data_IF_743071304724
#
_entry.id   IF_743071304724
#
_cell.length_a   1.000
_cell.length_b   1.000
_cell.length_c   1.000
_cell.angle_alpha   90.00
_cell.angle_beta   90.00
_cell.angle_gamma   90.00
#
_symmetry.space_group_name_H-M   'P 1'
#
loop_
_entity.id
_entity.type
_entity.pdbx_description
1 polymer ?
#
# COMPACT_ATOMS: atom_id res chain seq x y z
N UNK A 1 0.74 -17.73 -14.87
CA UNK A 1 -0.15 -17.30 -15.80
C UNK A 1 -1.26 -17.83 -15.30
N UNK A 2 -2.46 -17.23 -15.05
CA UNK A 2 -3.55 -17.73 -14.72
C UNK A 2 -4.87 -18.37 -15.85
N UNK A 3 -5.61 -19.31 -15.68
CA UNK A 3 -6.51 -19.87 -16.45
C UNK A 3 -7.17 -19.04 -17.70
N UNK A 4 -7.50 -18.05 -17.33
CA UNK A 4 -8.27 -16.64 -18.10
C UNK A 4 -7.23 -16.36 -19.10
N UNK A 5 -5.62 -16.13 -18.43
CA UNK A 5 -5.12 -15.30 -19.14
C UNK A 5 -4.23 -16.76 -20.58
N UNK A 6 -4.60 -17.86 -20.33
CA UNK A 6 -4.34 -18.91 -21.05
C UNK A 6 -5.39 -19.07 -22.34
N UNK A 7 -6.21 -19.56 -21.78
CA UNK A 7 -7.28 -19.64 -22.38
C UNK A 7 -8.91 -19.02 -21.91
N UNK A 8 -8.81 -17.77 -21.50
CA UNK A 8 -9.72 -17.06 -21.57
C UNK A 8 -10.50 -16.37 -23.21
N UNK A 9 -12.02 -16.49 -23.36
CA UNK A 9 -12.15 -15.96 -24.19
C UNK A 9 -13.72 -15.10 -24.11
N UNK A 10 -13.11 -13.89 -24.26
CA UNK A 10 -14.24 -12.76 -23.52
C UNK A 10 -14.30 -11.65 -24.91
N UNK A 11 -15.38 -10.93 -24.84
CA UNK A 11 -15.44 -9.90 -25.85
C UNK A 11 -14.57 -9.23 -26.09
N UNK A 12 -13.81 -8.92 -26.97
CA UNK A 12 -11.85 -8.20 -26.84
C UNK A 12 -10.94 -9.18 -26.22
N UNK A 13 -11.05 -9.87 -25.82
CA UNK A 13 -9.82 -10.56 -25.37
C UNK A 13 -9.73 -12.01 -25.76
N UNK A 14 -8.62 -12.78 -26.17
CA UNK A 14 -8.99 -13.54 -26.56
C UNK A 14 -6.78 -14.20 -25.54
N UNK A 15 -7.20 -14.96 -24.72
CA UNK A 15 -6.08 -15.74 -23.79
C UNK A 15 -4.92 -16.20 -24.63
N UNK A 16 -3.57 -16.06 -24.01
CA UNK A 16 -2.61 -17.12 -24.77
C UNK A 16 -2.26 -18.37 -24.22
N UNK A 17 -2.78 -19.29 -25.14
CA UNK A 17 -1.87 -20.65 -24.10
C UNK A 17 -0.73 -20.77 -24.38
N UNK A 18 0.44 -19.88 -24.71
CA UNK A 18 1.69 -20.03 -25.08
C UNK A 18 2.40 -19.61 -23.72
N UNK A 19 1.95 -18.81 -23.11
CA UNK A 19 2.35 -18.49 -21.59
C UNK A 19 3.12 -18.75 -20.98
N UNK A 20 4.44 -18.32 -20.83
CA UNK A 20 5.45 -18.86 -19.52
C UNK A 20 5.44 -19.11 -18.17
N UNK A 21 5.12 -19.60 -17.49
CA UNK A 21 5.58 -18.92 -15.38
C UNK A 21 6.27 -17.61 -15.64
N UNK A 22 5.90 -16.67 -14.44
CA UNK A 22 6.47 -15.85 -14.28
C UNK A 22 7.44 -16.31 -13.37
N UNK A 23 8.87 -15.73 -13.10
CA UNK A 23 10.11 -16.15 -12.47
C UNK A 23 10.48 -15.28 -11.53
N UNK A 24 10.70 -15.40 -10.23
CA UNK A 24 11.20 -14.33 -9.31
C UNK A 24 12.61 -14.96 -8.51
N UNK A 25 13.73 -13.83 -8.76
CA UNK A 25 15.06 -14.79 -7.79
C UNK A 25 14.49 -13.06 -6.80
N UNK A 26 14.93 -13.50 -5.14
CA UNK A 26 15.02 -11.79 -4.45
C UNK A 26 16.19 -12.49 -3.38
N UNK A 27 16.40 -11.85 -2.46
CA UNK A 27 17.58 -11.81 -1.54
C UNK A 27 17.16 -10.77 -0.63
N UNK A 28 17.55 -11.03 0.34
CA UNK A 28 17.00 -10.13 1.85
C UNK A 28 18.08 -10.39 2.46
N UNK A 29 18.25 -9.03 3.65
CA UNK A 29 19.30 -8.99 4.44
C UNK A 29 18.83 -8.28 5.69
N UNK A 30 18.72 -9.20 6.98
CA UNK A 30 17.65 -8.18 8.04
C UNK A 30 18.32 -8.17 9.36
N UNK A 31 18.27 -7.36 10.09
CA UNK A 31 18.79 -7.12 11.21
C UNK A 31 17.66 -6.93 12.59
N UNK A 32 17.45 -7.58 13.73
CA UNK A 32 16.81 -7.02 14.72
C UNK A 32 17.44 -6.72 15.72
N UNK A 33 17.51 -5.57 16.72
CA UNK A 33 18.10 -4.75 17.86
C UNK A 33 16.81 -4.41 19.00
N UNK A 34 16.91 -5.65 20.24
CA UNK A 34 16.23 -5.00 21.36
C UNK A 34 16.52 -3.82 21.99
N UNK A 35 16.27 -3.16 22.29
CA UNK A 35 16.38 -1.71 23.06
C UNK A 35 15.00 -1.65 23.70
N UNK A 36 15.21 -0.45 25.04
CA UNK A 36 15.20 -0.30 26.27
C UNK A 36 14.59 -1.64 26.94
N UNK A 37 15.48 -2.50 27.06
CA UNK A 37 15.72 -3.41 27.90
C UNK A 37 14.52 -4.76 27.34
N UNK A 38 14.41 -4.42 26.08
CA UNK A 38 13.75 -5.69 25.28
C UNK A 38 12.04 -4.56 25.20
N UNK A 39 11.74 -4.19 25.87
CA UNK A 39 10.87 -3.33 25.40
C UNK A 39 10.10 -3.07 23.85
N UNK A 40 11.77 -2.66 23.17
CA UNK A 40 11.01 -2.00 22.16
C UNK A 40 11.96 -2.87 20.76
N UNK A 41 11.53 -3.82 19.78
CA UNK A 41 12.22 -3.96 18.40
C UNK A 41 13.00 -2.51 17.66
N UNK A 42 13.72 -2.74 17.55
CA UNK A 42 14.35 -2.18 15.79
C UNK A 42 14.47 -3.49 14.92
N UNK A 43 14.18 -3.31 13.71
CA UNK A 43 14.08 -3.99 12.90
C UNK A 43 14.81 -3.37 11.21
N UNK A 44 15.92 -4.00 10.70
CA UNK A 44 16.12 -2.93 9.93
C UNK A 44 15.85 -3.91 8.22
N UNK A 45 15.77 -4.20 6.89
CA UNK A 45 15.59 -5.11 6.24
C UNK A 45 16.58 -4.42 4.83
N UNK A 46 17.21 -5.00 3.95
CA UNK A 46 17.48 -4.69 2.73
C UNK A 46 17.54 -5.74 1.71
N UNK A 47 16.48 -5.59 1.05
CA UNK A 47 16.08 -6.64 -0.76
C UNK A 47 16.58 -5.79 -2.04
N UNK A 48 16.47 -6.98 -2.66
CA UNK A 48 16.05 -7.00 -4.23
C UNK A 48 15.79 -8.08 -4.37
N UNK A 49 14.71 -7.68 -5.60
CA UNK A 49 14.43 -9.11 -6.71
C UNK A 49 14.35 -8.44 -7.86
N UNK A 50 14.76 -9.38 -8.64
CA UNK A 50 14.59 -9.65 -10.05
C UNK A 50 13.28 -10.38 -10.34
N UNK A 51 12.50 -10.31 -11.53
CA UNK A 51 11.15 -10.48 -11.98
C UNK A 51 11.69 -10.49 -13.21
N UNK A 52 11.62 -12.07 -14.21
CA UNK A 52 11.80 -12.12 -15.73
C UNK A 52 10.20 -13.00 -15.83
N UNK A 53 9.97 -12.59 -17.45
CA UNK A 53 8.80 -13.07 -17.87
C UNK A 53 7.45 -12.58 -17.04
N UNK A 54 7.25 -11.62 -17.01
CA UNK A 54 6.48 -11.00 -16.09
C UNK A 54 5.39 -10.63 -17.08
N UNK A 55 3.94 -10.92 -17.01
CA UNK A 55 2.78 -11.51 -17.78
C UNK A 55 1.89 -9.91 -18.01
N UNK A 56 2.12 -9.16 -18.85
CA UNK A 56 1.37 -8.34 -19.52
C UNK A 56 -0.33 -8.14 -19.93
N UNK A 57 -0.81 -8.27 -18.60
CA UNK A 57 -2.40 -9.24 -19.13
C UNK A 57 -3.39 -8.47 -19.89
N UNK A 58 -2.95 -7.21 -20.45
CA UNK A 58 -3.72 -6.84 -21.69
C UNK A 58 -2.92 -5.55 -22.79
N UNK A 59 -2.41 -6.66 -23.41
CA UNK A 59 -1.54 -6.51 -24.79
C UNK A 59 -2.97 -6.72 -25.95
N UNK A 60 -2.97 -5.45 -26.50
CA UNK A 60 -3.50 -5.11 -27.74
C UNK A 60 -2.77 -6.46 -29.32
N UNK A 61 -3.53 -7.15 -29.66
CA UNK A 61 -2.79 -7.83 -30.91
C UNK A 61 -3.71 -7.36 -31.83
N UNK A 62 -2.98 -6.69 -32.98
CA UNK A 62 -3.72 -6.47 -34.03
C UNK A 62 -3.84 -7.33 -35.42
N UNK A 63 -3.29 -8.86 -34.73
CA UNK A 63 -3.93 -9.80 -35.65
C UNK A 63 -4.93 -10.10 -35.50
N UNK A 64 -5.82 -10.31 -34.48
CA UNK A 64 -7.06 -10.60 -33.73
C UNK A 64 -7.88 -9.77 -33.62
N UNK A 65 -7.72 -8.88 -33.46
CA UNK A 65 -8.03 -6.60 -32.99
C UNK A 65 -9.00 -7.14 -31.55
N UNK A 66 -8.04 -7.99 -31.07
CA UNK A 66 -8.14 -8.04 -29.52
C UNK A 66 -7.16 -7.57 -28.54
N UNK A 67 -7.62 -7.81 -27.30
CA UNK A 67 -6.08 -7.84 -26.12
C UNK A 67 -6.06 -9.53 -25.91
N UNK A 68 -4.92 -9.67 -25.37
CA UNK A 68 -4.11 -11.00 -25.02
C UNK A 68 -3.64 -10.66 -23.76
N UNK A 69 -2.72 -11.56 -23.51
CA UNK A 69 -1.94 -11.73 -22.58
C UNK A 69 -0.23 -12.19 -23.25
N UNK A 70 0.53 -11.11 -22.99
CA UNK A 70 2.23 -11.83 -23.45
C UNK A 70 3.08 -11.77 -22.10
N UNK A 71 3.87 -12.51 -22.35
CA UNK A 71 5.17 -12.24 -21.36
C UNK A 71 6.01 -11.28 -22.03
N UNK A 72 6.34 -10.20 -20.94
CA UNK A 72 7.22 -9.19 -21.08
C UNK A 72 8.95 -9.67 -21.47
N UNK A 73 9.40 -9.53 -22.76
CA UNK A 73 10.91 -9.52 -23.17
C UNK A 73 11.95 -8.69 -21.93
N UNK A 74 12.39 -9.00 -20.97
CA UNK A 74 13.24 -8.29 -20.18
C UNK A 74 12.82 -8.17 -18.81
N UNK A 75 13.71 -7.77 -17.85
CA UNK A 75 13.71 -8.23 -16.37
C UNK A 75 13.29 -6.70 -15.48
N UNK A 76 12.13 -6.92 -14.65
CA UNK A 76 11.86 -5.76 -13.90
C UNK A 76 12.55 -5.91 -12.50
N UNK A 77 12.87 -4.76 -12.12
CA UNK A 77 13.62 -4.88 -10.51
C UNK A 77 13.28 -4.23 -9.34
N UNK A 78 13.35 -4.62 -8.49
CA UNK A 78 12.43 -3.95 -7.22
C UNK A 78 13.60 -4.35 -6.10
N UNK A 79 14.15 -2.83 -5.36
CA UNK A 79 15.33 -3.03 -4.72
C UNK A 79 15.12 -2.00 -3.39
N UNK A 80 15.17 -2.25 -2.64
CA UNK A 80 15.02 -1.27 -1.13
C UNK A 80 15.03 -1.28 0.22
N UNK A 81 14.95 -0.68 1.10
CA UNK A 81 15.17 -0.70 2.83
C UNK A 81 13.71 -0.88 3.22
N UNK A 82 13.61 -1.44 4.49
CA UNK A 82 12.99 -1.51 5.75
C UNK A 82 12.78 -1.12 6.63
N UNK A 83 12.21 0.19 7.31
CA UNK A 83 12.84 0.13 8.77
C UNK A 83 11.49 -0.16 9.46
N UNK A 84 11.53 -0.94 10.87
CA UNK A 84 10.28 -1.00 11.58
C UNK A 84 10.73 -0.51 13.37
N UNK A 85 9.89 -0.38 13.89
CA UNK A 85 10.13 0.01 15.30
C UNK A 85 8.46 -0.63 16.17
N UNK A 86 9.14 -1.26 17.05
CA UNK A 86 7.29 -1.95 17.60
C UNK A 86 7.64 -2.40 19.02
N UNK A 87 6.88 -1.91 19.74
CA UNK A 87 7.00 -2.17 21.12
C UNK A 87 6.09 -1.27 21.87
N UNK A 88 6.73 -1.04 23.22
CA UNK A 88 5.97 -0.42 24.58
C UNK A 88 7.39 0.56 24.49
N UNK A 89 6.94 1.85 24.53
CA UNK A 89 7.16 3.33 24.91
C UNK A 89 7.35 3.71 26.29
N UNK A 90 6.52 3.08 27.18
CA UNK A 90 6.10 3.06 29.01
C UNK A 90 4.91 1.68 28.78
N UNK A 91 4.50 1.74 30.15
CA UNK A 91 3.83 1.06 30.31
C UNK A 91 2.38 0.98 30.05
N UNK A 92 2.06 2.88 29.43
CA UNK A 92 0.57 2.90 28.83
C UNK A 92 0.82 3.22 27.68
N UNK A 93 2.07 3.27 27.21
CA UNK A 93 2.06 3.76 25.34
C UNK A 93 2.66 2.62 24.73
N UNK A 94 1.82 1.95 23.71
CA UNK A 94 2.41 1.71 22.57
C UNK A 94 2.57 2.25 21.22
N UNK A 95 3.65 1.44 20.52
CA UNK A 95 4.58 2.08 19.34
C UNK A 95 4.55 0.67 18.30
N UNK A 96 4.06 1.38 17.39
CA UNK A 96 4.26 0.57 16.08
C UNK A 96 4.55 1.39 14.56
N UNK A 97 5.53 1.64 14.22
CA UNK A 97 6.35 2.16 13.14
C UNK A 97 6.77 1.77 12.30
N UNK A 98 6.53 1.71 11.02
CA UNK A 98 7.16 1.40 9.47
C UNK A 98 7.19 2.10 8.68
N UNK A 99 8.69 2.48 7.89
CA UNK A 99 9.38 3.16 6.78
C UNK A 99 9.67 1.82 5.64
N UNK A 100 9.22 1.93 4.47
CA UNK A 100 9.77 1.93 3.53
C UNK A 100 9.82 2.51 2.38
N UNK A 101 11.41 2.28 2.32
CA UNK A 101 11.98 3.00 0.29
C UNK A 101 11.83 1.45 -0.81
N UNK A 102 11.66 1.71 -1.71
CA UNK A 102 11.36 1.22 -2.85
C UNK A 102 11.64 1.61 -3.91
N UNK A 103 12.36 0.83 -5.07
CA UNK A 103 12.80 1.92 -6.14
C UNK A 103 12.80 0.85 -7.12
N UNK A 104 11.14 0.65 -7.87
CA UNK A 104 10.96 -0.40 -8.54
C UNK A 104 10.86 0.12 -10.10
N UNK A 105 11.37 -0.46 -11.00
CA UNK A 105 11.51 -0.58 -12.38
C UNK A 105 11.12 -1.55 -13.45
N UNK A 106 10.44 -1.26 -14.35
CA UNK A 106 10.22 -2.72 -15.09
C UNK A 106 11.08 -2.55 -16.01
N UNK A 107 11.16 -4.10 -16.97
CA UNK A 107 11.90 -3.95 -18.32
C UNK A 107 12.17 -3.21 -19.32
N UNK A 108 11.59 -1.82 -19.33
CA UNK A 108 11.98 -0.75 -20.09
C UNK A 108 12.63 0.27 -19.26
N UNK A 109 13.54 0.30 -17.89
CA UNK A 109 14.33 1.04 -17.18
C UNK A 109 13.14 2.36 -16.68
N UNK A 110 12.01 1.85 -16.78
CA UNK A 110 10.91 2.99 -16.54
C UNK A 110 10.59 2.85 -15.16
N UNK A 111 10.15 3.64 -14.51
CA UNK A 111 9.31 3.22 -12.92
C UNK A 111 7.91 2.61 -13.30
N UNK A 112 8.11 1.64 -12.33
CA UNK A 112 6.58 1.44 -12.40
C UNK A 112 5.45 2.16 -11.76
N UNK A 113 4.28 2.35 -12.72
CA UNK A 113 3.36 3.17 -12.19
C UNK A 113 2.95 2.56 -10.89
N UNK A 114 1.34 3.87 -10.30
CA UNK A 114 1.35 3.11 -8.66
C UNK A 114 2.46 2.42 -7.53
N UNK A 115 3.64 2.69 -7.64
CA UNK A 115 4.50 2.59 -6.52
C UNK A 115 5.43 3.38 -6.33
N UNK A 116 4.94 4.30 -5.23
CA UNK A 116 5.73 5.06 -4.44
C UNK A 116 7.02 4.82 -3.71
N UNK A 117 7.71 5.85 -3.93
CA UNK A 117 9.14 4.80 -3.47
C UNK A 117 9.65 5.34 -1.61
N UNK A 118 8.71 6.00 -1.36
CA UNK A 118 8.43 6.36 -0.12
C UNK A 118 7.07 6.04 0.57
N UNK A 119 6.87 4.71 1.56
CA UNK A 119 5.87 4.68 2.58
C UNK A 119 6.29 4.54 3.91
N UNK A 120 5.17 5.39 5.09
CA UNK A 120 5.55 5.38 6.14
C UNK A 120 4.11 5.35 6.63
N UNK A 121 4.02 4.04 8.23
CA UNK A 121 2.78 4.44 9.26
C UNK A 121 3.55 4.42 10.45
N UNK A 122 3.02 4.90 10.97
CA UNK A 122 2.85 5.76 12.66
C UNK A 122 1.74 4.58 13.33
N UNK A 123 1.80 3.99 14.30
CA UNK A 123 0.29 3.42 14.82
C UNK A 123 0.90 4.21 16.29
N UNK A 124 0.20 4.81 17.22
CA UNK A 124 0.59 5.49 18.52
C UNK A 124 -0.86 4.72 19.72
N UNK A 125 -0.78 3.90 20.42
CA UNK A 125 -1.55 3.45 21.43
C UNK A 125 -1.69 4.07 22.63
N UNK A 126 -2.70 4.68 23.29
CA UNK A 126 -2.00 5.38 24.90
C UNK A 126 -2.99 5.24 25.29
N UNK A 127 -3.04 4.44 26.68
CA UNK A 127 -4.03 4.34 27.83
C UNK A 127 -3.78 5.45 28.43
N UNK A 128 -4.12 6.90 28.30
CA UNK A 128 -4.26 8.12 29.10
C UNK A 128 -4.94 8.04 30.63
N UNK A 129 -6.05 7.23 30.67
CA UNK A 129 -6.38 7.00 32.04
C UNK A 129 -6.77 5.60 32.11
N UNK A 130 -6.69 4.88 33.03
CA UNK A 130 -7.84 3.31 33.45
C UNK A 130 -8.54 3.21 32.61
N UNK A 131 -9.67 4.21 32.24
CA UNK A 131 -10.85 4.39 31.43
C UNK A 131 -10.89 5.26 29.94
N UNK A 132 -9.42 5.19 29.47
CA UNK A 132 -9.33 6.71 28.45
C UNK A 132 -8.55 5.75 27.61
N UNK A 133 -8.69 5.18 26.53
CA UNK A 133 -7.50 5.11 24.95
C UNK A 133 -7.67 5.83 23.94
N UNK A 134 -6.73 6.25 23.81
CA UNK A 134 -6.29 6.82 22.41
C UNK A 134 -5.54 5.74 21.09
N UNK A 135 -5.78 5.77 20.05
CA UNK A 135 -5.21 5.48 18.89
C UNK A 135 -5.00 6.38 18.08
N UNK A 136 -3.55 6.63 17.55
CA UNK A 136 -3.63 7.60 16.37
C UNK A 136 -2.54 6.64 15.37
N UNK A 137 -3.12 6.58 14.18
CA UNK A 137 -2.47 5.92 13.23
C UNK A 137 -2.42 7.38 12.35
N UNK A 138 -0.80 7.55 11.49
CA UNK A 138 -0.46 8.46 10.83
C UNK A 138 -0.38 7.50 9.47
N UNK A 139 -0.22 7.85 8.19
CA UNK A 139 0.21 7.16 6.70
C UNK A 139 0.61 8.06 5.80
N UNK A 140 1.39 8.06 5.56
CA UNK A 140 2.41 8.51 4.63
C UNK A 140 2.66 7.90 3.10
N UNK A 141 2.25 8.33 2.15
CA UNK A 141 2.44 7.98 0.44
C UNK A 141 2.95 8.87 0.02
N UNK A 142 4.23 8.67 -0.58
CA UNK A 142 4.81 9.58 -1.49
C UNK A 142 4.65 9.74 -2.84
N UNK A 143 5.08 10.91 -3.49
CA UNK A 143 4.95 10.83 -4.58
C UNK A 143 4.80 9.52 -5.52
N UNK A 144 3.76 9.29 -6.57
CA UNK A 144 3.82 8.28 -7.51
C UNK A 144 3.13 8.61 -9.06
N UNK A 145 3.72 7.86 -9.53
CA UNK A 145 2.58 8.02 -10.96
C UNK A 145 1.88 6.83 -11.17
N UNK A 146 0.62 7.45 -12.68
CA UNK A 146 -0.89 6.64 -12.83
C UNK A 146 -0.08 7.22 -14.58
N UNK A 147 -1.45 6.00 -14.82
CA UNK A 147 -1.65 6.43 -16.45
C UNK A 147 -3.17 6.84 -16.84
N UNK A 148 -2.74 7.65 -17.07
CA UNK A 148 -4.35 8.60 -17.91
C UNK A 148 -4.76 8.14 -19.02
N UNK A 149 -5.75 7.64 -19.39
CA UNK A 149 -6.40 7.09 -20.52
C UNK A 149 -7.66 8.21 -20.94
N UNK A 150 -7.00 9.06 -22.06
CA UNK A 150 -7.87 10.26 -22.19
C UNK A 150 -9.18 9.72 -23.53
N UNK A 151 -10.06 10.18 -23.80
CA UNK A 151 -11.23 9.70 -24.40
C UNK A 151 -9.99 9.35 -26.48
N UNK A 152 -10.41 8.64 -26.71
CA UNK A 152 -9.65 8.27 -28.13
C UNK A 152 -10.26 9.88 -28.99
N UNK A 153 -9.51 10.18 -29.74
CA UNK A 153 -7.75 9.51 -30.48
C UNK A 153 -6.73 10.11 -29.51
N UNK A 154 -6.45 10.31 -28.36
CA UNK A 154 -5.34 11.14 -27.91
C UNK A 154 -4.89 9.70 -26.51
N UNK A 155 -3.82 9.56 -27.13
CA UNK A 155 -2.79 8.65 -26.53
C UNK A 155 -2.73 8.45 -24.88
N UNK A 156 -2.70 7.92 -24.51
CA UNK A 156 -2.13 7.66 -22.93
C UNK A 156 -1.01 8.49 -22.47
N UNK A 157 -1.35 8.62 -21.47
CA UNK A 157 -0.54 10.21 -20.31
C UNK A 157 0.16 9.70 -19.15
N UNK A 158 1.05 9.51 -18.55
CA UNK A 158 1.75 9.55 -17.54
C UNK A 158 1.72 10.88 -16.59
N UNK A 159 0.40 10.12 -15.75
CA UNK A 159 0.76 11.44 -14.45
C UNK A 159 1.09 11.76 -13.60
N UNK A 160 1.53 12.67 -12.59
CA UNK A 160 1.81 12.59 -11.69
C UNK A 160 0.68 12.35 -10.10
N UNK A 161 0.84 11.36 -9.16
CA UNK A 161 0.02 11.47 -8.09
C UNK A 161 1.04 12.18 -6.97
N UNK A 162 0.09 13.32 -6.53
CA UNK A 162 1.25 13.86 -4.99
C UNK A 162 1.29 13.15 -3.47
N UNK A 163 1.95 13.12 -3.10
CA UNK A 163 2.12 12.54 -1.79
C UNK A 163 1.25 13.24 -1.09
N UNK A 164 0.52 12.38 -0.03
CA UNK A 164 -0.20 12.79 0.76
C UNK A 164 0.00 12.03 2.43
N UNK A 165 -0.57 12.81 3.16
CA UNK A 165 -0.28 12.09 4.92
C UNK A 165 -2.00 11.86 5.38
N UNK A 166 -2.34 11.01 5.52
CA UNK A 166 -3.53 10.63 6.51
C UNK A 166 -3.12 10.41 8.22
N UNK A 167 -4.17 11.27 8.76
CA UNK A 167 -4.11 10.73 10.38
C UNK A 167 -5.58 10.73 11.04
N UNK A 168 -5.64 9.28 11.13
CA UNK A 168 -7.08 8.63 11.92
C UNK A 168 -6.78 8.47 13.44
N UNK A 169 -8.23 9.10 14.31
CA UNK A 169 -7.94 8.92 15.84
C UNK A 169 -8.90 8.26 16.14
N UNK A 170 -8.32 7.24 16.83
CA UNK A 170 -9.23 6.69 17.76
C UNK A 170 -9.89 6.99 19.38
N UNK A 171 -10.59 7.41 20.39
CA UNK A 171 -11.11 7.78 21.28
C UNK A 171 -11.73 6.88 21.72
N UNK A 172 -11.76 6.10 23.43
CA UNK A 172 -12.34 5.11 23.74
C UNK A 172 -12.61 5.62 24.82
N UNK A 173 -14.30 5.35 25.44
CA UNK A 173 -13.89 6.29 27.00
C UNK A 173 -14.79 5.44 27.55
N UNK A 174 -14.51 4.63 28.19
CA UNK A 174 -15.35 3.30 29.26
C UNK A 174 -16.53 4.49 30.51
N UNK A 175 -17.33 5.25 30.41
CA UNK A 175 -17.58 5.86 31.57
C UNK A 175 -18.39 4.90 32.35
N UNK A 176 -18.64 3.91 32.46
CA UNK A 176 -18.86 2.62 33.46
C UNK A 176 -18.75 1.84 33.32
N UNK A 177 -18.33 0.07 33.92
CA UNK A 177 -18.47 -1.27 33.49
C UNK A 177 -19.27 -1.67 32.48
N UNK A 178 -20.11 -0.60 32.35
CA UNK A 178 -21.36 -1.40 31.39
C UNK A 178 -21.75 -0.61 30.06
N UNK A 179 -21.02 0.62 30.14
CA UNK A 179 -20.91 2.34 29.33
C UNK A 179 -19.85 2.23 28.34
N UNK A 180 -19.59 2.16 27.48
CA UNK A 180 -18.44 3.17 26.65
C UNK A 180 -19.16 4.14 25.52
N UNK A 181 -18.00 5.12 25.25
CA UNK A 181 -17.74 6.03 24.50
C UNK A 181 -16.99 5.69 23.39
N UNK A 182 -17.30 6.09 22.11
CA UNK A 182 -16.05 6.41 21.22
C UNK A 182 -16.17 7.33 20.12
N UNK A 183 -15.62 7.81 19.98
CA UNK A 183 -14.88 8.64 18.72
C UNK A 183 -14.05 8.54 17.94
N UNK A 184 -14.15 8.03 16.28
CA UNK A 184 -13.22 7.86 15.53
C UNK A 184 -13.16 9.02 14.20
N UNK A 185 -11.81 9.75 13.85
CA UNK A 185 -12.09 10.44 13.01
C UNK A 185 -10.67 9.94 12.11
N UNK A 186 -11.65 10.37 10.77
CA UNK A 186 -11.03 9.49 9.65
C UNK A 186 -10.31 10.52 9.01
N UNK A 187 -9.11 10.80 8.69
CA UNK A 187 -8.66 11.71 7.74
C UNK A 187 -8.37 13.09 8.57
N UNK A 188 -8.38 12.88 9.61
CA UNK A 188 -8.19 14.27 10.57
C UNK A 188 -7.54 15.59 9.90
N UNK A 189 -6.62 15.52 8.86
CA UNK A 189 -5.97 16.69 8.32
C UNK A 189 -7.41 17.20 7.33
N UNK A 190 -8.48 16.45 6.88
CA UNK A 190 -8.97 16.63 5.56
C UNK A 190 -7.99 16.90 4.67
N UNK A 191 -7.31 16.14 4.37
CA UNK A 191 -6.34 15.94 3.17
C UNK A 191 -7.14 15.63 1.81
N UNK A 192 -6.57 16.02 0.81
CA UNK A 192 -7.75 15.62 -0.39
C UNK A 192 -6.21 14.84 -1.76
N UNK A 193 -6.60 13.83 -1.27
CA UNK A 193 -5.45 13.01 -2.25
C UNK A 193 -6.41 11.79 -3.41
N UNK A 194 -5.64 11.25 -4.10
CA UNK A 194 -5.85 10.27 -5.27
C UNK A 194 -4.81 9.47 -5.19
N UNK A 195 -5.57 8.06 -5.35
CA UNK A 195 -4.58 6.59 -5.42
C UNK A 195 -4.74 6.11 -6.60
N UNK A 196 -5.61 6.46 -7.55
CA UNK A 196 -6.01 6.71 -8.51
C UNK A 196 -6.36 7.43 -9.71
N UNK A 197 -5.55 7.82 -10.69
CA UNK A 197 -6.35 9.36 -11.15
C UNK A 197 -6.90 9.35 -11.43
N UNK A 198 -7.71 10.72 -10.99
CA UNK A 198 -9.74 11.00 -11.33
C UNK A 198 -10.53 10.43 -10.33
N UNK A 199 -10.22 9.14 -9.47
CA UNK A 199 -11.18 8.82 -8.17
C UNK A 199 -10.42 9.78 -6.85
N UNK A 200 -11.70 10.58 -6.86
CA UNK A 200 -11.37 11.16 -5.35
C UNK A 200 -11.63 10.20 -4.59
N UNK A 201 -10.91 10.98 -3.25
CA UNK A 201 -11.29 9.86 -2.25
C UNK A 201 -11.84 10.92 -1.07
N UNK A 202 -12.57 10.27 0.23
CA UNK A 202 -13.04 10.65 1.26
C UNK A 202 -12.44 11.66 2.01
N UNK A 203 -12.83 12.77 2.51
CA UNK A 203 -12.31 13.93 3.19
C UNK A 203 -12.76 13.55 4.74
N UNK A 204 -12.75 14.62 5.33
CA UNK A 204 -12.52 14.26 7.20
C UNK A 204 -14.00 13.81 7.26
N UNK A 205 -13.87 12.85 8.25
CA UNK A 205 -14.63 11.50 8.33
C UNK A 205 -14.91 11.67 10.31
N UNK A 206 -16.34 12.02 10.57
CA UNK A 206 -15.89 11.96 12.56
C UNK A 206 -17.55 10.79 12.62
N UNK A 207 -16.93 9.92 13.62
CA UNK A 207 -17.98 8.97 14.17
C UNK A 207 -18.08 8.74 15.52
N UNK A 208 -19.11 9.14 16.22
CA UNK A 208 -19.49 9.33 17.57
C UNK A 208 -20.36 7.75 17.55
N UNK A 209 -19.79 7.37 18.63
CA UNK A 209 -20.70 5.66 19.07
C UNK A 209 -20.82 5.77 20.59
N UNK A 210 -21.47 4.85 20.73
CA UNK A 210 -21.87 4.21 21.97
C UNK A 210 -22.65 2.95 22.39
N UNK A 211 -21.44 2.22 23.01
CA UNK A 211 -22.12 0.88 23.53
C UNK A 211 -22.65 0.37 25.03
N UNK A 212 -23.52 -0.25 25.30
CA UNK A 212 -24.06 -0.48 26.34
C UNK A 212 -23.47 -2.10 26.40
N UNK A 213 -23.68 -2.75 27.72
CA UNK A 213 -23.47 -4.10 27.90
C UNK A 213 -24.24 -4.26 28.67
N UNK A 214 -25.11 -5.44 28.73
CA UNK A 214 -25.71 -6.15 29.94
C UNK A 214 -25.79 -6.78 30.93
#
# INVERSE_FOLDING_TARGET
PTFPERFGFYPNFIGNPNLIPEESTSWELGADQLIMGGALTLSLTIFEAELENEIDGFVYDPATFAYTSNNINGTSERKGAELSAVGNISESMSLSAAYTYTDSTGDDAVREVRRPRHIASLNLGWQAAHNLHLNTNIQFTGEQTDVYFPPFPEPSQVVALSNHTLVNINLNYSATEKFDMYLKLENALNENYEEVFGYQTLGFGATLGLRYSM
#
